data_IF_370713398692
#
_entry.id   IF_370713398692
#
_cell.length_a   1.000
_cell.length_b   1.000
_cell.length_c   1.000
_cell.angle_alpha   90.00
_cell.angle_beta   90.00
_cell.angle_gamma   90.00
#
_symmetry.space_group_name_H-M   'P 1'
#
loop_
_entity.id
_entity.type
_entity.pdbx_description
1 polymer ?
#
# COMPACT_ATOMS: atom_id res chain seq x y z
N UNK A 1 -3.69 18.64 -25.65
CA UNK A 1 -3.11 17.77 -24.28
C UNK A 1 -4.30 18.13 -23.26
N UNK A 2 -4.71 16.39 -22.91
CA UNK A 2 -5.74 16.30 -22.15
C UNK A 2 -5.13 16.68 -20.68
N UNK A 3 -5.96 17.77 -19.99
CA UNK A 3 -6.06 17.54 -18.71
C UNK A 3 -5.20 16.74 -17.75
N UNK A 4 -4.09 16.12 -17.51
CA UNK A 4 -3.06 15.85 -16.60
C UNK A 4 -3.71 15.86 -15.43
N UNK A 5 -4.68 16.77 -14.79
CA UNK A 5 -5.84 17.08 -13.83
C UNK A 5 -6.73 16.44 -13.97
N UNK A 6 -7.44 16.21 -15.10
CA UNK A 6 -8.87 16.02 -15.07
C UNK A 6 -9.55 13.97 -14.91
N UNK A 7 -8.53 13.55 -14.48
CA UNK A 7 -8.68 11.62 -14.72
C UNK A 7 -9.59 11.91 -13.20
N UNK A 8 -10.72 11.63 -13.39
CA UNK A 8 -11.63 10.86 -12.39
C UNK A 8 -11.00 9.49 -11.58
N UNK A 9 -10.09 9.24 -10.84
CA UNK A 9 -9.99 7.70 -10.68
C UNK A 9 -11.24 7.37 -9.89
N UNK A 10 -11.61 6.24 -10.01
CA UNK A 10 -12.16 5.62 -8.75
C UNK A 10 -11.95 5.72 -7.52
N UNK A 11 -12.77 5.58 -6.38
CA UNK A 11 -12.56 6.18 -5.26
C UNK A 11 -12.15 4.90 -4.71
N UNK A 12 -11.86 4.10 -5.20
CA UNK A 12 -11.16 2.38 -4.30
C UNK A 12 -9.69 3.31 -5.04
N UNK A 13 -9.23 3.59 -5.87
CA UNK A 13 -7.81 3.42 -6.54
C UNK A 13 -7.30 4.61 -5.77
N UNK A 14 -8.34 6.08 -5.48
CA UNK A 14 -7.81 7.11 -4.97
C UNK A 14 -7.50 7.18 -3.29
N UNK A 15 -8.77 6.77 -2.57
CA UNK A 15 -8.09 5.50 -1.34
C UNK A 15 -6.84 5.05 -0.69
N UNK A 16 -6.92 3.82 -1.77
CA UNK A 16 -5.44 2.89 -1.56
C UNK A 16 -4.14 3.54 -2.16
N UNK A 17 -3.85 4.56 -3.09
CA UNK A 17 -3.19 5.34 -3.68
C UNK A 17 -2.99 6.22 -2.20
N UNK A 18 -3.87 7.01 -2.02
CA UNK A 18 -3.44 7.98 -0.81
C UNK A 18 -3.24 7.32 0.30
N UNK A 19 -3.49 6.14 0.95
CA UNK A 19 -2.97 5.63 2.01
C UNK A 19 -1.63 5.36 1.97
N UNK A 20 -1.34 4.27 0.36
CA UNK A 20 0.24 3.91 0.11
C UNK A 20 1.06 5.30 0.12
N UNK A 21 0.99 6.24 -0.63
CA UNK A 21 1.44 7.71 -0.76
C UNK A 21 1.58 8.18 0.67
N UNK A 22 0.40 8.28 1.73
CA UNK A 22 0.73 8.62 3.11
C UNK A 22 1.34 7.72 4.37
N UNK A 23 0.87 6.67 4.12
CA UNK A 23 2.22 5.71 4.71
C UNK A 23 3.62 5.77 4.19
N UNK A 24 4.03 5.61 3.20
CA UNK A 24 5.25 5.50 2.85
C UNK A 24 5.88 6.97 2.89
N UNK A 25 5.49 7.93 2.72
CA UNK A 25 6.13 9.70 3.04
C UNK A 25 5.74 9.33 4.41
N UNK A 26 5.09 9.20 5.43
CA UNK A 26 5.65 8.99 6.90
C UNK A 26 6.82 8.26 7.57
N UNK A 27 6.91 6.80 6.75
CA UNK A 27 8.43 6.30 6.85
C UNK A 27 9.45 6.53 6.71
N UNK A 28 9.35 7.72 5.48
CA UNK A 28 10.60 8.01 4.48
C UNK A 28 10.75 9.62 5.19
N UNK A 29 9.79 9.79 6.05
CA UNK A 29 10.35 11.26 6.59
C UNK A 29 10.82 11.47 8.21
N UNK A 30 9.87 10.18 8.94
CA UNK A 30 9.87 9.95 10.00
C UNK A 30 10.63 8.71 10.27
N UNK A 31 11.43 7.96 10.28
CA UNK A 31 11.76 6.67 10.34
C UNK A 31 12.12 6.65 11.68
N UNK A 32 12.39 7.17 12.51
CA UNK A 32 12.56 7.15 14.05
C UNK A 32 10.85 6.68 14.74
N UNK A 33 9.92 8.05 14.51
CA UNK A 33 8.67 7.10 14.80
C UNK A 33 8.17 5.87 14.53
N UNK A 34 8.78 5.09 13.09
CA UNK A 34 8.27 3.83 12.83
C UNK A 34 8.95 2.66 13.56
N UNK A 35 10.50 3.48 13.96
CA UNK A 35 11.07 2.52 14.48
C UNK A 35 10.81 2.43 16.11
N UNK A 36 10.63 3.67 16.59
CA UNK A 36 10.04 3.53 17.93
C UNK A 36 8.59 2.80 18.54
N UNK A 37 7.68 3.02 17.59
CA UNK A 37 6.31 2.12 17.78
C UNK A 37 6.22 1.42 16.96
N UNK A 38 6.92 0.73 15.87
CA UNK A 38 6.58 -0.77 15.23
C UNK A 38 7.37 -1.13 15.61
N UNK A 39 8.68 -1.75 15.97
CA UNK A 39 9.80 -2.77 16.03
C UNK A 39 9.81 -3.04 17.73
N UNK A 40 9.40 -4.27 17.94
CA UNK A 40 10.04 -4.31 19.38
C UNK A 40 11.27 -4.08 19.59
N UNK A 41 11.38 -3.62 21.05
CA UNK A 41 12.92 -3.49 21.70
C UNK A 41 13.98 -4.46 21.78
N UNK A 42 13.23 -5.50 21.59
CA UNK A 42 14.20 -7.12 22.15
C UNK A 42 14.47 -7.34 20.78
N UNK A 43 14.39 -6.86 19.49
CA UNK A 43 14.42 -7.45 18.16
C UNK A 43 14.92 -6.08 17.25
N UNK A 44 15.13 -4.86 17.53
CA UNK A 44 16.21 -3.54 16.79
C UNK A 44 16.65 -2.63 17.71
N UNK A 45 16.98 -2.65 18.99
CA UNK A 45 18.17 -2.26 19.65
C UNK A 45 17.73 -0.79 19.16
N UNK A 46 19.37 -0.01 19.23
CA UNK A 46 18.85 1.42 18.78
C UNK A 46 18.82 1.74 17.54
N UNK A 47 18.59 2.09 16.98
CA UNK A 47 18.38 2.88 15.61
C UNK A 47 19.54 3.39 14.67
N UNK A 48 20.36 2.13 14.52
CA UNK A 48 21.61 2.28 13.40
C UNK A 48 20.81 3.00 12.27
N UNK A 49 22.66 3.45 11.58
CA UNK A 49 22.08 4.34 10.34
C UNK A 49 21.69 3.55 9.66
N UNK A 50 22.29 2.74 9.47
CA UNK A 50 22.46 1.60 8.53
C UNK A 50 20.40 0.76 8.56
N UNK A 51 19.75 0.61 9.73
CA UNK A 51 18.28 0.40 9.85
C UNK A 51 17.46 1.94 9.43
N UNK A 52 17.94 2.63 10.04
CA UNK A 52 17.23 4.25 9.22
C UNK A 52 17.09 4.17 7.87
N UNK A 53 18.33 3.79 7.31
CA UNK A 53 18.22 3.93 5.57
C UNK A 53 17.06 2.88 5.12
N UNK A 54 17.11 1.93 5.41
CA UNK A 54 16.38 1.23 5.46
C UNK A 54 14.70 1.20 5.41
N UNK A 55 14.48 1.78 6.43
CA UNK A 55 13.37 2.30 6.73
C UNK A 55 12.73 3.35 5.96
N UNK A 56 13.93 4.01 5.36
CA UNK A 56 13.27 5.46 4.51
C UNK A 56 13.41 5.04 3.08
N UNK A 57 14.25 3.86 2.66
CA UNK A 57 13.85 3.02 1.42
C UNK A 57 12.55 2.35 1.23
N UNK A 58 12.04 1.56 2.70
CA UNK A 58 11.10 0.62 2.44
C UNK A 58 10.27 2.32 2.17
N UNK A 59 10.14 3.03 3.26
CA UNK A 59 8.57 4.35 2.84
C UNK A 59 8.97 4.79 1.26
N UNK A 60 9.84 5.10 0.83
CA UNK A 60 10.18 5.86 -0.41
C UNK A 60 9.38 4.79 -1.53
N UNK A 61 9.15 3.57 -1.61
CA UNK A 61 9.14 2.40 -2.21
C UNK A 61 7.54 2.63 -1.89
N UNK A 62 6.88 2.45 -0.80
CA UNK A 62 5.43 2.48 -0.33
C UNK A 62 5.04 4.04 -1.01
N UNK A 63 5.58 4.75 -1.14
CA UNK A 63 5.45 6.20 -1.47
C UNK A 63 5.21 6.01 -2.64
N UNK A 64 6.37 5.81 -3.91
CA UNK A 64 6.33 5.52 -5.03
C UNK A 64 5.29 4.80 -5.36
N UNK A 65 4.72 3.43 -5.33
CA UNK A 65 3.81 2.53 -5.06
C UNK A 65 2.38 3.15 -5.40
N UNK A 66 1.94 4.16 -4.26
CA UNK A 66 1.07 5.14 -3.91
C UNK A 66 0.77 6.38 -5.37
N UNK A 67 2.19 6.91 -5.08
CA UNK A 67 1.97 8.19 -6.22
C UNK A 67 1.70 6.99 -8.12
N UNK A 68 2.61 5.53 -8.30
CA UNK A 68 1.81 5.32 -9.32
C UNK A 68 0.52 4.66 -9.61
N UNK A 69 0.02 4.45 -8.48
CA UNK A 69 -1.40 4.02 -8.20
C UNK A 69 -2.58 5.38 -8.67
N UNK A 70 -2.06 6.34 -8.11
CA UNK A 70 -2.45 8.02 -8.62
C UNK A 70 -2.85 8.13 -10.06
N UNK A 71 -1.54 8.30 -10.73
CA UNK A 71 -1.34 8.03 -11.67
C UNK A 71 -1.59 7.74 -12.63
N UNK A 72 -1.61 6.13 -12.87
CA UNK A 72 -2.02 5.54 -13.65
C UNK A 72 -3.98 5.31 -13.99
N UNK A 73 -4.51 4.78 -15.01
CA UNK A 73 -5.54 4.25 -14.72
C UNK A 73 -5.77 3.01 -14.62
N UNK A 74 -6.50 2.33 -14.09
CA UNK A 74 -6.69 0.57 -13.29
C UNK A 74 -7.75 0.28 -14.18
N UNK A 75 -7.58 -0.69 -14.84
CA UNK A 75 -8.87 -1.89 -15.48
C UNK A 75 -9.16 -2.94 -14.43
N UNK A 76 -9.76 -4.15 -14.31
CA UNK A 76 -10.17 -4.81 -13.71
C UNK A 76 -8.83 -6.10 -13.70
N UNK A 77 -8.19 -5.86 -14.33
CA UNK A 77 -7.11 -7.23 -14.03
C UNK A 77 -5.78 -6.22 -13.03
N UNK A 78 -5.73 -4.79 -13.34
CA UNK A 78 -4.79 -4.23 -12.68
C UNK A 78 -4.87 -4.69 -10.67
N UNK A 79 -6.27 -4.32 -10.54
CA UNK A 79 -6.84 -4.34 -9.28
C UNK A 79 -6.63 -5.89 -9.23
N UNK A 80 -7.12 -6.73 -9.73
CA UNK A 80 -7.15 -8.83 -9.46
C UNK A 80 -5.51 -8.63 -9.31
N UNK A 81 -4.68 -8.20 -9.94
CA UNK A 81 -3.13 -8.53 -9.95
C UNK A 81 -2.22 -8.01 -8.43
N UNK A 82 -2.79 -6.59 -8.75
CA UNK A 82 -2.27 -6.12 -7.17
C UNK A 82 -2.68 -6.70 -6.28
N UNK A 83 -3.82 -7.24 -6.09
CA UNK A 83 -4.72 -7.84 -4.46
C UNK A 83 -4.33 -9.41 -4.61
N UNK A 84 -3.77 -9.99 -5.36
CA UNK A 84 -3.19 -10.80 -5.49
C UNK A 84 -1.59 -10.90 -5.29
N UNK A 85 -0.95 -9.34 -5.44
CA UNK A 85 0.33 -9.00 -4.86
C UNK A 85 0.36 -8.72 -3.67
N UNK A 86 -0.58 -8.56 -2.69
CA UNK A 86 -0.55 -8.24 -1.28
C UNK A 86 -0.42 -9.55 -0.72
N UNK A 87 -0.79 -10.74 -1.01
CA UNK A 87 -0.59 -11.84 -0.14
C UNK A 87 0.15 -12.38 0.17
N UNK A 88 1.35 -12.33 0.19
CA UNK A 88 3.19 -12.14 0.55
C UNK A 88 3.28 -10.90 2.03
N UNK A 89 2.51 -10.12 1.91
CA UNK A 89 2.27 -9.16 3.00
C UNK A 89 1.23 -9.78 3.86
N UNK A 90 0.64 -10.20 3.75
CA UNK A 90 -0.62 -10.71 5.13
C UNK A 90 0.06 -12.16 5.64
N UNK A 91 0.94 -12.81 4.61
CA UNK A 91 1.97 -13.37 5.54
C UNK A 91 2.93 -12.60 6.41
N UNK A 92 3.41 -12.10 5.95
CA UNK A 92 4.78 -11.06 6.21
C UNK A 92 4.11 -10.22 7.89
N UNK A 93 3.09 -9.88 7.46
CA UNK A 93 2.29 -9.40 9.10
C UNK A 93 1.84 -10.28 10.20
N UNK A 94 1.69 -11.57 9.77
CA UNK A 94 1.10 -12.86 10.33
C UNK A 94 2.55 -13.14 11.14
N UNK A 95 3.44 -13.60 10.43
CA UNK A 95 4.74 -13.56 10.84
C UNK A 95 5.73 -12.83 11.58
N UNK A 96 5.64 -11.37 11.12
CA UNK A 96 6.07 -10.68 12.37
C UNK A 96 5.38 -9.91 13.23
N UNK A 97 3.91 -10.31 13.53
CA UNK A 97 3.52 -10.44 15.01
C UNK A 97 3.52 -11.45 15.68
N UNK A 98 4.72 -12.42 15.42
CA UNK A 98 4.98 -13.13 16.27
C UNK A 98 6.25 -12.81 17.54
N UNK A 99 6.87 -11.52 17.07
CA UNK A 99 8.16 -11.10 17.81
C UNK A 99 8.65 -10.21 17.38
N UNK A 100 8.70 -9.67 16.20
CA UNK A 100 9.48 -8.97 15.32
C UNK A 100 8.36 -6.79 15.30
N UNK A 101 7.69 -6.82 15.79
CA UNK A 101 7.19 -5.62 15.57
C UNK A 101 5.98 -6.08 16.98
N UNK A 102 5.69 -4.67 17.08
CA UNK A 102 5.01 -4.42 18.14
C UNK A 102 3.32 -4.57 17.97
N UNK A 103 2.41 -4.66 18.47
CA UNK A 103 0.94 -4.55 18.60
C UNK A 103 0.74 -3.34 17.88
N UNK A 104 0.85 -2.28 17.96
CA UNK A 104 0.78 -1.27 16.92
C UNK A 104 1.20 -1.02 15.92
N UNK A 105 2.33 -1.53 15.64
CA UNK A 105 2.87 -1.76 14.00
C UNK A 105 2.20 -2.81 13.06
N UNK A 106 1.99 -4.25 14.01
CA UNK A 106 1.30 -4.92 13.47
C UNK A 106 0.25 -4.50 12.90
N UNK A 107 -0.77 -3.54 13.68
CA UNK A 107 -2.06 -3.38 13.46
C UNK A 107 -1.99 -2.05 12.40
N UNK A 108 -0.85 -1.73 12.58
CA UNK A 108 -0.72 -0.45 11.08
C UNK A 108 -0.77 -0.94 9.89
N UNK A 109 0.56 -1.92 9.66
CA UNK A 109 0.79 -2.96 8.58
C UNK A 109 -0.49 -3.27 7.95
N UNK A 110 -1.12 -4.41 9.11
CA UNK A 110 -2.36 -5.26 8.71
C UNK A 110 -3.45 -4.31 8.48
N UNK A 111 -3.57 -2.94 9.22
CA UNK A 111 -5.30 -2.43 8.69
C UNK A 111 -4.80 -1.39 7.09
N UNK A 112 -3.71 -0.92 7.04
CA UNK A 112 -2.88 -0.91 5.62
C UNK A 112 -3.38 -1.68 4.51
N UNK A 113 -2.78 -2.54 4.74
CA UNK A 113 -3.04 -4.12 3.42
C UNK A 113 -4.71 -5.00 3.74
N UNK A 114 -5.49 -4.47 5.09
CA UNK A 114 -6.97 -4.76 4.95
C UNK A 114 -7.76 -3.68 3.65
N UNK A 115 -7.03 -2.69 4.12
CA UNK A 115 -7.70 -1.37 3.33
C UNK A 115 -7.66 -1.86 1.67
N UNK A 116 -5.89 -1.78 1.69
CA UNK A 116 -5.32 -2.21 -0.15
C UNK A 116 -6.04 -3.57 -0.54
N UNK A 117 -6.45 -4.70 -0.02
CA UNK A 117 -7.32 -5.84 -0.37
C UNK A 117 -8.73 -5.29 -0.50
N UNK A 118 -9.40 -4.37 0.03
CA UNK A 118 -10.79 -4.41 0.18
C UNK A 118 -10.71 -3.78 -0.84
N UNK A 119 -9.83 -2.53 -0.97
CA UNK A 119 -10.05 -1.54 -1.97
C UNK A 119 -9.60 -2.20 -3.62
N UNK A 120 -9.11 -3.29 -3.69
CA UNK A 120 -8.64 -4.47 -4.96
C UNK A 120 -10.37 -4.86 -5.22
N UNK A 121 -10.71 -5.62 -3.95
CA UNK A 121 -11.70 -6.42 -4.32
C UNK A 121 -12.96 -5.20 -5.24
N UNK A 122 -12.81 -4.21 -4.30
CA UNK A 122 -13.71 -3.59 -5.28
C UNK A 122 -14.02 -2.97 -6.58
N UNK A 123 -12.84 -2.68 -6.35
CA UNK A 123 -12.06 -1.76 -7.63
C UNK A 123 -11.97 -3.15 -9.15
N UNK A 124 -11.72 -4.09 -8.70
CA UNK A 124 -11.92 -5.60 -9.01
C UNK A 124 -13.35 -5.69 -10.10
N UNK A 125 -13.92 -5.93 -8.81
CA UNK A 125 -15.98 -6.08 -9.11
C UNK A 125 -16.66 -5.09 -10.05
N UNK A 126 -16.04 -3.86 -9.96
CA UNK A 126 -16.96 -2.35 -10.55
C UNK A 126 -16.03 -2.22 -12.26
N UNK A 127 -14.83 -2.91 -11.83
CA UNK A 127 -14.45 -2.47 -13.38
C UNK A 127 -14.77 -4.03 -14.47
N UNK A 128 -14.90 -4.83 -13.50
CA UNK A 128 -15.23 -6.29 -14.35
C UNK A 128 -16.88 -6.06 -15.17
N UNK A 129 -17.67 -5.12 -14.54
CA UNK A 129 -19.39 -5.13 -14.48
C UNK A 129 -19.07 -4.13 -15.98
N UNK A 130 -17.88 -3.07 -15.70
CA UNK A 130 -18.01 -1.89 -16.50
C UNK A 130 -17.85 -2.98 -18.35
N UNK A 131 -16.40 -3.76 -17.98
CA UNK A 131 -15.79 -3.97 -19.03
C UNK A 131 -17.51 -4.79 -19.63
N UNK A 132 -18.09 -5.83 -18.97
CA UNK A 132 -18.66 -6.57 -19.61
C UNK A 132 -20.31 -5.97 -20.17
N UNK A 133 -20.47 -4.69 -19.53
CA UNK A 133 -21.47 -4.13 -19.98
C UNK A 133 -20.85 -3.60 -21.39
N UNK A 134 -19.88 -3.10 -21.78
CA UNK A 134 -19.54 -2.31 -22.83
C UNK A 134 -18.38 -3.10 -23.35
N UNK A 135 -18.78 -4.26 -23.91
CA UNK A 135 -17.83 -5.39 -24.84
C UNK A 135 -17.57 -4.68 -25.60
N UNK A 136 -15.81 -4.74 -25.55
CA UNK A 136 -15.27 -4.61 -27.17
C UNK A 136 -15.72 -4.46 -28.45
N UNK A 137 -16.21 -3.28 -29.09
CA UNK A 137 -16.35 -3.71 -30.56
C UNK A 137 -15.59 -4.07 -31.44
N UNK A 138 -16.00 -5.87 -31.53
CA UNK A 138 -15.09 -6.27 -32.72
C UNK A 138 -15.40 -5.65 -34.39
#
# INVERSE_FOLDING_TARGET
MGNIFQRHLKQEQWIMGSVFTAMGLGTMFFPDLVHEYCFDREFSGELTPALKLVLQCFGSQAALCGWTILSTKWDASSYRNFGLAMIPYFVFDAYAAMGAITPLGALGDGLGNVIFATCCYFGYRSRKDEEEKSPPLL
#
